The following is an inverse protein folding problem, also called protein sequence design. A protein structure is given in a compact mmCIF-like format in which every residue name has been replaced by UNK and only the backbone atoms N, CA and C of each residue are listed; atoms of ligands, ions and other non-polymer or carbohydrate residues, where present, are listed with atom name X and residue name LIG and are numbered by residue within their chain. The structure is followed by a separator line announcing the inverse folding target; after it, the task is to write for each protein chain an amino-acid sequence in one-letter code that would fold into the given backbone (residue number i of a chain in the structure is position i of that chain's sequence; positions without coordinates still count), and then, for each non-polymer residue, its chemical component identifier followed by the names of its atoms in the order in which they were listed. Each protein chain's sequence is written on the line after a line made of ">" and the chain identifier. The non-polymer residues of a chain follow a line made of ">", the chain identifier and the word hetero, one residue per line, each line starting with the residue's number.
data_IF_754804572996
#
_entry.id   IF_754804572996
#
_cell.length_a   1.000
_cell.length_b   1.000
_cell.length_c   1.000
_cell.angle_alpha   90.00
_cell.angle_beta   90.00
_cell.angle_gamma   90.00
#
_symmetry.space_group_name_H-M   'P 1'
#
loop_
_entity.id
_entity.type
_entity.pdbx_description
1 polymer ?
#
# COMPACT_ATOMS: atom_id res chain seq x y z
N UNK A 1 -12.30 4.71 9.89
CA UNK A 1 -11.57 4.78 8.34
C UNK A 1 -10.54 4.72 8.25
N UNK A 2 -9.74 3.31 7.75
CA UNK A 2 -8.79 2.46 7.62
C UNK A 2 -7.99 2.07 6.32
N UNK A 3 -6.97 1.66 6.54
CA UNK A 3 -6.30 0.61 5.54
C UNK A 3 -7.32 -0.53 5.12
N UNK A 4 -7.38 -0.77 3.84
CA UNK A 4 -8.34 -1.69 3.45
C UNK A 4 -7.50 -3.06 2.43
N UNK A 5 -7.78 -3.91 3.54
CA UNK A 5 -6.86 -5.41 2.12
C UNK A 5 -7.98 -5.49 1.44
N UNK A 6 -7.40 -5.68 0.03
CA UNK A 6 -8.43 -6.68 -0.97
C UNK A 6 -7.39 -7.94 -1.41
N UNK A 7 -7.88 -8.98 -0.81
CA UNK A 7 -7.17 -10.18 -1.27
C UNK A 7 -7.54 -10.98 -2.73
N UNK A 8 -6.48 -11.31 -3.07
CA UNK A 8 -6.53 -11.87 -3.96
C UNK A 8 -7.29 -13.38 -4.27
N UNK A 9 -8.11 -13.48 -5.45
CA UNK A 9 -9.19 -15.10 -5.35
C UNK A 9 -8.09 -16.08 -5.68
N UNK A 10 -6.99 -15.80 -5.85
CA UNK A 10 -5.82 -17.37 -5.83
C UNK A 10 -5.54 -17.55 -4.25
N UNK A 11 -5.52 -16.51 -3.50
CA UNK A 11 -4.65 -16.63 -2.38
C UNK A 11 -4.97 -17.59 -1.32
N UNK A 12 -3.86 -18.25 -0.64
CA UNK A 12 -4.27 -19.49 0.50
C UNK A 12 -4.24 -18.40 1.91
N UNK A 13 -4.92 -19.44 2.81
CA UNK A 13 -5.33 -18.79 4.00
C UNK A 13 -3.87 -18.50 4.43
N UNK A 14 -2.57 -19.02 4.15
CA UNK A 14 -1.26 -18.52 4.76
C UNK A 14 -1.02 -17.32 4.13
N UNK A 15 -1.41 -17.13 2.76
CA UNK A 15 -0.61 -16.09 2.05
C UNK A 15 -1.66 -14.53 2.56
N UNK A 16 -3.03 -14.76 2.69
CA UNK A 16 -3.97 -14.14 3.30
C UNK A 16 -3.22 -13.57 4.76
N UNK A 17 -2.79 -14.14 5.93
CA UNK A 17 -2.35 -13.85 7.10
C UNK A 17 -1.33 -12.88 6.83
N UNK A 18 -0.11 -13.48 5.54
CA UNK A 18 1.26 -13.01 5.98
C UNK A 18 0.69 -11.45 5.60
N UNK A 19 -0.23 -11.70 4.46
CA UNK A 19 -0.75 -9.86 4.01
C UNK A 19 -0.69 -9.10 5.45
N UNK A 20 -2.15 -9.65 6.24
CA UNK A 20 -2.24 -9.06 7.08
C UNK A 20 -1.26 -8.63 7.99
N UNK A 21 -0.66 -9.69 8.37
CA UNK A 21 0.63 -9.26 9.16
C UNK A 21 1.61 -7.94 8.76
N UNK A 22 2.42 -8.35 7.67
CA UNK A 22 2.53 -7.10 6.75
C UNK A 22 2.22 -5.92 7.30
N UNK A 23 0.92 -5.55 6.84
CA UNK A 23 0.12 -4.76 7.04
C UNK A 23 -0.51 -3.75 8.38
N UNK A 24 -0.07 -4.84 9.04
CA UNK A 24 -0.45 -4.61 10.72
C UNK A 24 1.11 -3.94 11.51
N UNK A 25 1.82 -3.59 10.45
CA UNK A 25 2.95 -2.23 10.78
C UNK A 25 2.34 -1.33 11.94
N UNK A 26 3.30 -1.25 12.74
CA UNK A 26 3.40 -0.04 13.96
C UNK A 26 4.27 1.30 13.49
N UNK A 27 3.53 2.43 13.12
CA UNK A 27 4.45 3.33 13.21
C UNK A 27 5.64 3.75 14.37
N UNK A 28 5.26 3.28 15.17
CA UNK A 28 6.37 3.25 16.67
C UNK A 28 7.73 2.05 16.42
N UNK A 29 7.66 1.20 14.99
CA UNK A 29 8.58 0.47 15.02
C UNK A 29 9.50 0.76 13.63
N UNK A 30 10.43 0.11 13.96
CA UNK A 30 11.25 0.31 12.79
C UNK A 30 10.86 -0.75 11.21
N UNK A 31 10.58 -0.19 10.31
CA UNK A 31 10.03 -0.73 9.08
C UNK A 31 10.87 -2.05 8.76
N UNK A 32 11.72 -2.33 9.08
CA UNK A 32 13.22 -2.97 8.67
C UNK A 32 12.70 -4.12 9.57
N UNK A 33 12.51 -3.92 10.72
CA UNK A 33 12.52 -4.72 11.77
C UNK A 33 11.31 -5.36 11.66
N UNK A 34 10.27 -5.00 11.16
CA UNK A 34 8.95 -5.40 10.78
C UNK A 34 8.92 -6.07 10.07
N UNK A 35 9.46 -5.44 8.95
CA UNK A 35 9.59 -6.51 7.81
C UNK A 35 10.34 -8.02 8.14
N UNK A 36 11.49 -8.14 8.55
CA UNK A 36 12.06 -9.09 9.32
C UNK A 36 11.31 -10.31 10.36
N UNK A 37 10.38 -9.58 11.02
CA UNK A 37 9.69 -10.32 11.83
C UNK A 37 8.58 -10.86 11.19
N UNK A 38 7.75 -10.53 10.04
CA UNK A 38 7.27 -11.49 9.36
C UNK A 38 7.68 -12.22 8.21
N UNK A 39 8.70 -11.87 7.88
CA UNK A 39 9.75 -12.86 7.08
C UNK A 39 10.10 -14.36 8.19
N UNK A 40 10.79 -13.91 9.55
CA UNK A 40 10.77 -15.05 10.44
C UNK A 40 9.52 -16.22 10.31
N UNK A 41 8.44 -14.96 10.98
CA UNK A 41 6.84 -15.77 11.04
C UNK A 41 6.92 -16.69 10.34
N UNK A 42 7.12 -16.83 9.16
CA UNK A 42 6.58 -17.45 8.00
C UNK A 42 7.49 -18.48 7.37
N UNK A 43 8.71 -17.77 8.18
CA UNK A 43 9.76 -18.94 7.04
C UNK A 43 10.27 -18.71 5.77
N UNK A 44 9.88 -17.36 5.26
CA UNK A 44 10.23 -17.00 3.90
C UNK A 44 11.10 -16.26 3.54
N UNK A 45 12.04 -15.90 2.49
CA UNK A 45 12.72 -14.37 2.33
C UNK A 45 11.79 -12.96 2.38
N UNK A 46 12.46 -12.17 2.59
CA UNK A 46 11.90 -10.79 2.30
C UNK A 46 11.25 -11.10 0.75
N UNK A 47 12.35 -10.99 -0.45
CA UNK A 47 11.93 -11.73 -2.09
C UNK A 47 10.48 -12.28 -2.14
N UNK A 48 10.81 -13.28 -1.14
CA UNK A 48 9.07 -14.00 -1.30
C UNK A 48 7.95 -13.48 -0.40
N UNK A 49 8.49 -12.84 0.45
CA UNK A 49 7.50 -11.85 1.09
C UNK A 49 6.80 -10.96 0.58
N UNK A 50 7.70 -10.18 -0.74
CA UNK A 50 6.71 -9.42 -1.21
C UNK A 50 6.26 -9.59 -2.46
N UNK A 51 6.75 -10.68 -2.73
CA UNK A 51 5.98 -11.44 -4.10
C UNK A 51 4.74 -11.83 -3.81
N UNK A 52 4.24 -12.06 -2.36
CA UNK A 52 3.21 -12.49 -1.92
C UNK A 52 2.22 -10.97 -1.50
N UNK A 53 2.91 -10.25 -1.19
CA UNK A 53 2.30 -9.01 -0.61
C UNK A 53 1.89 -8.08 -1.92
N UNK A 54 2.45 -8.05 -3.05
CA UNK A 54 2.01 -7.89 -4.28
C UNK A 54 0.74 -8.21 -4.96
N UNK A 55 0.03 -9.62 -4.32
CA UNK A 55 -0.98 -10.06 -4.56
C UNK A 55 -2.29 -9.39 -3.61
N UNK A 56 -1.83 -8.67 -2.78
CA UNK A 56 -2.64 -8.24 -1.60
C UNK A 56 -3.13 -6.53 -2.76
N UNK A 57 -4.08 -6.43 -2.96
CA UNK A 57 -4.30 -5.22 -3.07
C UNK A 57 -4.88 -4.15 -2.29
N UNK A 58 -3.38 -3.29 -1.33
CA UNK A 58 -4.23 -2.40 -0.42
C UNK A 58 -4.21 -0.89 -0.75
N UNK A 59 -5.55 -0.20 -0.23
CA UNK A 59 -5.57 1.05 0.18
C UNK A 59 -6.35 1.93 1.40
N UNK A 60 -6.20 2.96 0.47
CA UNK A 60 -6.72 3.64 1.59
C UNK A 60 -8.01 4.58 1.30
N UNK A 61 -9.07 4.23 2.04
CA UNK A 61 -10.86 4.46 1.68
C UNK A 61 -10.79 6.22 2.46
N UNK A 62 -10.15 6.45 2.94
CA UNK A 62 -9.93 7.95 3.51
C UNK A 62 -9.17 9.23 2.72
N UNK A 63 -8.33 8.24 1.95
CA UNK A 63 -8.06 9.23 1.04
C UNK A 63 -8.09 8.66 -0.65
N UNK A 64 -8.58 9.93 -1.35
CA UNK A 64 -9.22 9.69 -2.69
C UNK A 64 -8.62 10.74 -3.27
N UNK A 65 -8.64 10.45 -5.27
CA UNK A 65 -7.89 11.28 -6.02
C UNK A 65 -8.72 12.64 -5.78
N UNK A 66 -8.82 14.08 -5.43
CA UNK A 66 -8.93 15.24 -5.58
C UNK A 66 -9.71 15.39 -7.29
N UNK A 67 -9.38 14.72 -7.66
CA UNK A 67 -9.85 14.95 -9.26
C UNK A 67 -11.09 14.53 -9.86
N UNK A 68 -10.37 12.67 -9.87
CA UNK A 68 -11.40 11.43 -10.08
C UNK A 68 -12.26 10.88 -8.95
N UNK A 69 -11.70 11.18 -7.90
CA UNK A 69 -12.20 10.28 -6.61
C UNK A 69 -12.01 9.05 -6.63
N UNK A 70 -10.75 8.32 -6.98
CA UNK A 70 -10.12 7.02 -7.44
C UNK A 70 -9.12 6.79 -5.74
N UNK A 71 -9.36 5.87 -5.37
CA UNK A 71 -9.04 5.11 -3.83
C UNK A 71 -7.63 5.11 -4.14
N UNK A 72 -6.64 5.97 -2.76
CA UNK A 72 -5.21 5.76 -2.68
C UNK A 72 -4.76 4.10 -2.54
N UNK A 73 -4.17 3.78 -3.81
CA UNK A 73 -3.31 2.68 -3.42
C UNK A 73 -2.35 3.10 -2.80
N UNK A 74 -1.63 2.04 -1.77
CA UNK A 74 -0.64 2.09 -1.19
C UNK A 74 0.43 0.71 -1.27
N UNK A 75 1.60 0.56 -1.32
CA UNK A 75 2.55 -0.87 -1.61
C UNK A 75 3.56 -0.49 -0.07
N UNK A 76 3.73 0.35 0.44
CA UNK A 76 4.27 0.75 1.94
C UNK A 76 4.18 0.99 3.23
N UNK A 77 3.69 -0.15 3.94
CA UNK A 77 2.86 0.81 5.46
C UNK A 77 3.37 1.90 5.85
N UNK A 78 4.81 1.89 5.60
CA UNK A 78 5.58 3.20 6.62
C UNK A 78 5.22 4.34 5.60
N UNK A 79 5.03 4.17 4.22
CA UNK A 79 4.43 5.32 3.44
C UNK A 79 2.88 6.12 3.85
N UNK A 80 2.08 5.48 4.31
CA UNK A 80 0.77 5.75 5.15
C UNK A 80 0.30 7.08 5.33
N UNK A 81 1.43 7.36 6.89
CA UNK A 81 1.43 8.84 7.49
C UNK A 81 1.83 10.02 6.12
N UNK A 82 2.37 9.84 5.31
CA UNK A 82 3.26 10.95 4.35
C UNK A 82 1.71 10.79 3.27
N UNK A 83 1.57 9.86 2.63
CA UNK A 83 0.09 10.12 1.82
C UNK A 83 -0.58 10.74 2.50
N UNK A 84 -1.23 10.52 3.79
CA UNK A 84 -2.47 11.12 4.75
C UNK A 84 -2.21 12.71 5.16
N UNK A 85 -0.82 13.08 5.05
CA UNK A 85 -0.18 14.45 4.96
C UNK A 85 -0.36 15.66 4.08
N UNK A 86 -0.56 15.37 3.12
CA UNK A 86 -1.04 15.97 1.73
C UNK A 86 -2.00 15.95 1.47
N UNK A 87 -2.89 17.80 1.50
CA UNK A 87 -3.93 18.53 1.62
C UNK A 87 -4.45 18.06 0.06
N UNK A 88 -3.87 17.51 -0.60
CA UNK A 88 -4.55 16.94 -1.62
C UNK A 88 -3.93 16.26 -2.36
N UNK A 89 -4.40 14.38 -3.00
CA UNK A 89 -3.51 13.54 -3.57
C UNK A 89 -4.40 13.72 -5.28
N UNK A 90 -3.56 13.01 -5.94
CA UNK A 90 -3.56 12.83 -7.25
C UNK A 90 -3.39 11.46 -7.35
N UNK A 91 -3.94 10.52 -8.35
CA UNK A 91 -3.75 9.37 -9.05
C UNK A 91 -2.77 9.76 -9.96
N UNK A 92 -1.68 9.02 -10.40
CA UNK A 92 -0.69 9.03 -11.39
C UNK A 92 -1.67 9.37 -12.75
N UNK A 93 -2.79 8.65 -13.05
CA UNK A 93 -2.96 8.77 -14.60
C UNK A 93 -3.54 10.36 -14.38
N UNK A 94 -4.33 11.11 -13.48
CA UNK A 94 -4.66 12.41 -13.16
C UNK A 94 -3.31 13.42 -13.10
N UNK A 95 -2.30 13.03 -12.40
CA UNK A 95 -0.76 13.51 -12.53
C UNK A 95 -0.51 14.11 -13.94
N UNK A 96 -0.41 12.76 -14.29
CA UNK A 96 0.10 12.80 -15.86
C UNK A 96 -0.55 13.47 -16.97
N UNK A 97 -1.61 13.51 -16.45
CA UNK A 97 -2.76 14.58 -17.59
C UNK A 97 -2.94 15.96 -17.68
N UNK A 98 -2.51 16.16 -15.97
CA UNK A 98 -2.24 17.79 -15.05
C UNK A 98 -1.08 18.24 -16.14
N UNK A 99 -0.11 17.34 -15.76
CA UNK A 99 1.63 17.30 -16.41
C UNK A 99 1.20 17.97 -17.86
N UNK A 100 0.78 17.31 -18.98
CA UNK A 100 0.36 16.99 -20.27
C UNK A 100 -0.04 18.44 -20.99
N UNK A 101 -1.40 18.37 -20.13
CA UNK A 101 -1.50 20.27 -20.39
C UNK A 101 -1.14 21.00 -20.32
N UNK A 102 -0.07 21.28 -18.60
CA UNK A 102 0.51 22.07 -18.58
C UNK A 102 1.90 22.55 -19.67
N UNK A 103 2.30 21.18 -20.46
CA UNK A 103 3.50 21.23 -21.06
C UNK A 103 3.22 21.57 -21.95
N UNK A 104 1.74 21.68 -22.76
CA UNK A 104 1.21 21.66 -24.09
C UNK A 104 0.58 23.34 -24.31
N UNK A 105 0.78 24.10 -23.06
CA UNK A 105 0.51 25.40 -22.69
C UNK A 105 2.02 26.31 -23.43
#
# INVERSE_FOLDING_TARGET
>A
MTLKLQPNITQGIQELNMCEDYWAYDPATDYIDHVKSVCQEYSVSTPELFNEIRQCFAYLDDVRCAFCGYVCPVEIPADIPYMRSKDSWYCEICEYDIQQEYYSR
#
